data_IF_465697971333
#
_entry.id   IF_465697971333
#
_cell.length_a   1.000
_cell.length_b   1.000
_cell.length_c   1.000
_cell.angle_alpha   90.00
_cell.angle_beta   90.00
_cell.angle_gamma   90.00
#
_symmetry.space_group_name_H-M   'P 1'
#
loop_
_entity.id
_entity.type
_entity.pdbx_description
1 polymer ?
#
# COMPACT_ATOMS: atom_id res chain seq x y z
N UNK A 1 -10.42 58.05 13.25
CA UNK A 1 -9.34 56.91 13.63
C UNK A 1 -9.81 55.78 14.34
N UNK A 2 -9.37 54.71 13.83
CA UNK A 2 -9.23 53.25 14.38
C UNK A 2 -8.82 53.45 15.90
N UNK A 3 -9.45 52.66 16.68
CA UNK A 3 -9.11 52.75 18.70
C UNK A 3 -7.67 51.91 18.53
N UNK A 4 -7.60 51.13 18.08
CA UNK A 4 -5.92 50.18 17.75
C UNK A 4 -5.09 51.42 17.24
N UNK A 5 -5.32 52.23 16.30
CA UNK A 5 -4.39 53.10 15.82
C UNK A 5 -3.74 53.94 16.98
N UNK A 6 -4.78 54.82 17.37
CA UNK A 6 -4.82 55.59 18.88
C UNK A 6 -3.73 55.03 19.79
N UNK A 7 -3.98 53.33 19.91
CA UNK A 7 -3.39 52.80 20.89
C UNK A 7 -2.05 52.27 20.20
N UNK A 8 -1.76 52.47 19.30
CA UNK A 8 -0.11 51.90 18.20
C UNK A 8 0.48 53.41 19.44
N UNK A 9 -0.28 54.69 18.39
CA UNK A 9 0.53 55.80 18.82
C UNK A 9 0.89 55.98 20.09
N UNK A 10 -0.11 55.97 20.89
CA UNK A 10 0.31 56.08 22.56
C UNK A 10 1.41 54.99 22.86
N UNK A 11 1.17 54.12 22.88
CA UNK A 11 2.22 53.15 22.97
C UNK A 11 3.63 53.63 22.15
N UNK A 12 3.63 54.13 21.13
CA UNK A 12 5.13 55.20 20.66
C UNK A 12 5.50 55.75 21.33
N UNK A 13 4.58 56.70 21.69
CA UNK A 13 4.86 58.07 22.54
C UNK A 13 5.26 57.44 24.21
N UNK A 14 4.92 56.42 25.08
CA UNK A 14 5.60 55.52 25.97
C UNK A 14 6.87 55.15 26.24
N UNK A 15 6.87 54.39 24.83
CA UNK A 15 8.43 54.26 24.36
C UNK A 15 9.52 54.53 23.85
N UNK A 16 8.84 56.21 23.74
CA UNK A 16 10.03 57.22 22.90
C UNK A 16 10.29 56.69 21.49
N UNK A 17 9.30 56.55 21.09
CA UNK A 17 9.74 56.05 19.49
C UNK A 17 8.83 56.77 18.68
N UNK A 18 9.37 57.27 17.35
CA UNK A 18 8.40 57.87 16.01
C UNK A 18 6.94 57.36 16.13
N UNK A 19 5.66 58.35 16.44
CA UNK A 19 4.86 57.78 15.89
C UNK A 19 4.31 56.83 14.47
N UNK A 20 4.06 56.02 14.42
CA UNK A 20 3.54 55.65 13.26
C UNK A 20 2.16 56.70 12.13
N UNK A 21 2.77 56.59 10.92
CA UNK A 21 1.61 57.23 10.43
C UNK A 21 0.41 56.46 10.06
N UNK A 22 -0.84 56.95 9.86
CA UNK A 22 -1.57 55.78 9.60
C UNK A 22 -1.95 54.80 8.66
N UNK A 23 -0.93 55.64 7.30
CA UNK A 23 -0.94 54.39 6.45
C UNK A 23 -0.08 53.75 6.66
N UNK A 24 1.14 53.38 7.44
CA UNK A 24 2.28 52.56 7.34
C UNK A 24 1.37 51.35 8.55
N UNK A 25 0.47 52.14 9.45
CA UNK A 25 0.04 51.24 10.91
C UNK A 25 -0.42 50.51 9.95
N UNK A 26 -1.41 51.05 9.31
CA UNK A 26 -2.74 50.00 7.99
C UNK A 26 -2.01 49.09 7.41
N UNK A 27 -1.09 49.54 6.90
CA UNK A 27 -0.11 48.01 5.49
C UNK A 27 0.17 47.54 6.32
N UNK A 28 0.48 47.43 7.86
CA UNK A 28 1.29 46.97 8.69
C UNK A 28 0.43 45.49 9.22
N UNK A 29 -0.94 46.18 9.63
CA UNK A 29 -1.73 45.55 10.16
C UNK A 29 -2.54 44.34 9.41
N UNK A 30 -2.43 45.10 7.74
CA UNK A 30 -3.12 44.05 6.39
C UNK A 30 -2.18 43.04 6.34
N UNK A 31 -0.84 43.53 6.50
CA UNK A 31 -0.01 42.08 6.29
C UNK A 31 0.45 41.09 7.33
N UNK A 32 0.26 41.89 8.75
CA UNK A 32 0.40 40.93 9.69
C UNK A 32 -1.23 40.20 9.96
N UNK A 33 -2.22 40.78 9.84
CA UNK A 33 -4.06 39.61 9.25
C UNK A 33 -3.10 38.41 8.03
N UNK A 34 -3.49 39.10 6.79
CA UNK A 34 -2.55 38.49 5.63
C UNK A 34 -1.88 37.22 6.35
N UNK A 35 -0.45 37.49 6.84
CA UNK A 35 0.19 36.79 7.43
C UNK A 35 -0.24 35.44 8.17
N UNK A 36 -1.34 36.19 9.06
CA UNK A 36 -1.77 35.32 10.38
C UNK A 36 -3.07 34.25 9.87
N UNK A 37 -4.14 35.16 8.77
CA UNK A 37 -4.44 34.09 7.92
C UNK A 37 -4.21 33.38 7.40
N UNK A 38 -3.07 33.34 6.81
CA UNK A 38 -2.20 32.49 5.75
C UNK A 38 -1.17 31.35 6.61
N UNK A 39 -0.86 31.65 7.92
CA UNK A 39 -0.66 30.78 8.63
C UNK A 39 -1.57 29.51 9.29
N UNK A 40 -2.69 29.52 9.72
CA UNK A 40 -3.90 29.37 9.86
C UNK A 40 -4.18 28.33 9.00
N UNK A 41 -4.27 28.86 8.15
CA UNK A 41 -4.71 28.19 6.83
C UNK A 41 -3.11 26.90 6.58
N UNK A 42 -1.87 26.77 6.38
CA UNK A 42 -1.22 26.07 6.43
C UNK A 42 -1.31 25.25 7.27
N UNK A 43 -1.57 25.58 8.72
CA UNK A 43 -1.55 24.59 10.04
C UNK A 43 -2.86 23.75 9.53
N UNK A 44 -4.14 24.32 8.99
CA UNK A 44 -5.06 23.41 8.98
C UNK A 44 -4.97 22.07 7.98
N UNK A 45 -3.99 22.46 6.98
CA UNK A 45 -3.67 21.54 5.69
C UNK A 45 -2.52 20.73 6.22
N UNK A 46 -1.51 20.99 7.45
CA UNK A 46 -0.54 20.20 7.60
C UNK A 46 -1.66 19.12 8.51
N UNK A 47 -2.27 19.40 9.25
CA UNK A 47 -3.16 18.69 10.15
C UNK A 47 -3.95 17.51 9.26
N UNK A 48 -4.68 18.06 7.93
CA UNK A 48 -5.73 16.99 6.97
C UNK A 48 -4.53 16.39 6.41
N UNK A 49 -3.42 16.32 6.11
CA UNK A 49 -2.17 15.71 5.47
C UNK A 49 -2.06 14.87 6.50
N UNK A 50 -1.73 15.38 7.88
CA UNK A 50 -1.29 14.09 8.92
C UNK A 50 -2.14 13.49 9.45
N UNK A 51 -3.32 13.84 9.43
CA UNK A 51 -5.02 12.89 9.31
C UNK A 51 -5.14 11.60 8.62
N UNK A 52 -4.94 12.33 7.12
CA UNK A 52 -4.39 11.44 5.66
C UNK A 52 -3.84 10.63 5.66
N UNK A 53 -2.59 10.29 6.13
CA UNK A 53 -1.28 10.02 6.46
C UNK A 53 -1.52 8.30 7.40
N UNK A 54 -2.21 8.84 9.08
CA UNK A 54 -2.79 7.73 9.85
C UNK A 54 -3.71 6.70 9.12
N UNK A 55 -4.71 7.44 8.75
CA UNK A 55 -5.59 6.69 7.66
C UNK A 55 -4.92 5.59 6.56
N UNK A 56 -4.10 6.16 5.69
CA UNK A 56 -3.73 5.41 4.72
C UNK A 56 -2.47 4.43 5.51
N UNK A 57 -1.68 4.43 6.49
CA UNK A 57 -1.18 3.26 7.14
C UNK A 57 -2.01 2.17 7.68
N UNK A 58 -3.12 2.62 8.18
CA UNK A 58 -3.85 1.94 8.70
C UNK A 58 -4.57 0.66 7.53
N UNK A 59 -5.39 1.04 6.53
CA UNK A 59 -5.29 0.55 5.06
C UNK A 59 -4.14 -0.27 4.70
N UNK A 60 -3.09 0.43 4.55
CA UNK A 60 -1.80 -0.02 3.69
C UNK A 60 -1.98 -1.57 5.43
N UNK A 61 -1.96 -2.05 6.38
CA UNK A 61 -1.48 -2.63 7.24
C UNK A 61 -2.58 -3.54 6.74
N UNK A 62 -4.32 -2.67 7.20
CA UNK A 62 -4.81 -4.21 6.91
C UNK A 62 -4.87 -4.83 5.37
N UNK A 63 -4.36 -4.26 4.58
CA UNK A 63 -4.65 -4.65 3.25
C UNK A 63 -2.78 -6.22 3.31
N UNK A 64 -2.25 -5.59 3.92
CA UNK A 64 -0.63 -6.48 4.20
C UNK A 64 -1.22 -7.79 4.78
N UNK A 65 -2.32 -7.63 5.71
CA UNK A 65 -3.10 -9.04 6.44
C UNK A 65 -3.50 -9.51 5.46
N UNK A 66 -4.44 -9.05 4.25
CA UNK A 66 -5.57 -9.77 3.46
C UNK A 66 -4.71 -10.40 2.53
N UNK A 67 -3.26 -9.58 2.09
CA UNK A 67 -2.07 -10.53 1.46
C UNK A 67 -1.95 -11.84 1.93
N UNK A 68 -1.50 -11.61 3.26
CA UNK A 68 -1.04 -12.59 3.62
C UNK A 68 -1.90 -13.92 3.47
N UNK A 69 -3.16 -13.57 4.40
CA UNK A 69 -4.36 -14.24 4.39
C UNK A 69 -4.41 -15.16 3.09
N UNK A 70 -4.68 -14.69 1.73
CA UNK A 70 -5.12 -14.76 0.76
C UNK A 70 -3.89 -15.82 0.04
N UNK A 71 -2.25 -15.66 0.49
CA UNK A 71 -1.04 -16.06 0.56
C UNK A 71 -1.43 -17.45 0.90
N UNK A 72 -1.38 -17.76 2.52
CA UNK A 72 -2.13 -18.64 3.16
C UNK A 72 -3.01 -19.51 2.70
N UNK A 73 -4.14 -18.89 2.08
CA UNK A 73 -5.08 -19.85 1.43
C UNK A 73 -5.12 -20.18 0.23
N UNK A 74 -4.57 -19.36 -0.67
CA UNK A 74 -3.96 -20.27 -1.38
C UNK A 74 -3.15 -21.67 -1.30
N UNK A 75 -2.09 -21.68 -0.11
CA UNK A 75 -1.12 -22.44 0.03
C UNK A 75 -2.17 -23.66 0.58
N UNK A 76 -3.29 -23.52 1.16
CA UNK A 76 -3.97 -24.54 1.83
C UNK A 76 -5.22 -24.99 1.05
N UNK A 77 -5.51 -24.41 -0.51
CA UNK A 77 -6.18 -24.53 -1.63
C UNK A 77 -5.21 -26.15 -2.52
N UNK A 78 -4.03 -25.45 -2.18
CA UNK A 78 -3.05 -26.35 -3.22
C UNK A 78 -2.76 -27.82 -2.06
N UNK A 79 -2.64 -27.27 -1.07
CA UNK A 79 -2.56 -28.92 -0.02
C UNK A 79 -3.66 -29.76 -0.15
N UNK A 80 -4.86 -28.88 -0.52
CA UNK A 80 -5.95 -29.56 -0.66
C UNK A 80 -5.91 -30.35 -1.96
N UNK A 81 -6.15 -29.72 -2.86
CA UNK A 81 -6.21 -30.36 -4.55
C UNK A 81 -4.83 -31.34 -4.55
N UNK A 82 -3.96 -31.30 -3.38
CA UNK A 82 -2.78 -32.63 -3.86
C UNK A 82 -3.11 -33.67 -2.76
N UNK A 83 -3.64 -33.49 -1.65
CA UNK A 83 -4.18 -34.58 -0.83
C UNK A 83 -4.96 -35.30 -1.28
N UNK A 84 -6.48 -34.61 -1.73
CA UNK A 84 -7.79 -35.21 -2.57
C UNK A 84 -6.97 -35.74 -3.43
N UNK A 85 -5.90 -35.49 -4.39
CA UNK A 85 -5.83 -35.93 -5.43
C UNK A 85 -6.76 -34.58 -6.52
N UNK A 86 -6.51 -34.09 -7.39
CA UNK A 86 -7.57 -34.12 -8.35
C UNK A 86 -8.93 -34.80 -8.02
N UNK A 87 -9.66 -34.06 -7.67
CA UNK A 87 -10.92 -35.05 -7.28
C UNK A 87 -11.54 -36.31 -8.69
N UNK A 88 -10.71 -35.95 -9.36
CA UNK A 88 -10.96 -36.65 -10.98
C UNK A 88 -10.15 -38.45 -10.79
N UNK A 89 -9.31 -38.58 -9.83
CA UNK A 89 -8.94 -39.70 -9.68
C UNK A 89 -9.09 -40.79 -8.14
N UNK A 90 -9.44 -40.22 -7.03
CA UNK A 90 -10.25 -41.26 -6.00
C UNK A 90 -11.72 -41.26 -6.65
N UNK A 91 -12.67 -40.46 -7.24
CA UNK A 91 -13.60 -40.82 -7.73
C UNK A 91 -13.81 -42.03 -8.85
N UNK A 92 -12.68 -42.15 -9.77
CA UNK A 92 -12.33 -43.48 -10.61
C UNK A 92 -12.56 -44.92 -10.16
N UNK A 93 -11.90 -44.71 -8.84
CA UNK A 93 -11.70 -46.06 -7.81
C UNK A 93 -12.68 -46.87 -7.65
N UNK A 94 -14.18 -46.70 -8.14
CA UNK A 94 -15.21 -47.30 -7.80
C UNK A 94 -15.96 -47.96 -8.88
N UNK A 95 -15.93 -48.76 -8.89
CA UNK A 95 -17.27 -50.08 -9.58
C UNK A 95 -16.68 -50.57 -11.03
N UNK A 96 -15.08 -51.53 -10.56
CA UNK A 96 -15.20 -52.56 -11.21
C UNK A 96 -15.48 -53.65 -10.77
N UNK A 97 -16.84 -53.91 -10.10
CA UNK A 97 -17.53 -55.32 -9.76
C UNK A 97 -16.67 -56.41 -10.22
N UNK A 98 -16.16 -57.30 -9.47
CA UNK A 98 -15.45 -58.46 -9.86
C UNK A 98 -16.55 -59.75 -9.60
N UNK A 99 -16.77 -60.25 -10.55
CA UNK A 99 -17.42 -61.90 -10.75
C UNK A 99 -16.12 -62.32 -11.40
N UNK A 100 -16.26 -63.11 -10.73
CA UNK A 100 -15.70 -64.98 -11.15
C UNK A 100 -14.18 -64.96 -12.18
N UNK A 101 -13.18 -65.44 -11.87
CA UNK A 101 -12.67 -66.80 -11.77
C UNK A 101 -11.54 -66.92 -11.00
N UNK A 102 -10.77 -67.65 -10.15
CA UNK A 102 -9.30 -67.47 -10.26
C UNK A 102 -8.77 -68.64 -11.41
N UNK A 103 -8.04 -68.77 -12.19
CA UNK A 103 -7.13 -69.95 -12.95
C UNK A 103 -5.64 -69.14 -13.07
N UNK A 104 -4.88 -70.23 -12.12
CA UNK A 104 -3.56 -70.16 -12.33
C UNK A 104 -2.88 -70.61 -13.74
N UNK A 105 -1.63 -70.05 -14.02
CA UNK A 105 -0.61 -70.66 -14.59
C UNK A 105 0.44 -70.00 -14.57
N UNK A 106 1.70 -69.73 -14.87
CA UNK A 106 2.72 -68.87 -14.62
C UNK A 106 3.65 -69.14 -16.01
N UNK A 107 4.42 -67.38 -16.22
CA UNK A 107 6.02 -67.71 -16.81
C UNK A 107 6.39 -67.85 -17.93
N UNK A 108 6.48 -67.07 -18.89
CA UNK A 108 8.02 -66.77 -19.66
C UNK A 108 7.80 -65.41 -20.23
N UNK A 109 8.64 -64.57 -19.72
CA UNK A 109 9.86 -63.82 -21.05
C UNK A 109 9.08 -62.80 -22.09
N UNK A 110 10.07 -61.37 -21.90
CA UNK A 110 10.58 -60.30 -22.83
C UNK A 110 9.93 -60.44 -24.23
N UNK A 111 9.56 -59.29 -24.85
CA UNK A 111 10.08 -58.78 -25.91
C UNK A 111 9.45 -57.20 -26.13
N UNK A 112 10.15 -56.56 -26.31
CA UNK A 112 9.94 -54.87 -26.96
C UNK A 112 9.97 -54.97 -28.37
N UNK A 113 8.67 -54.36 -29.04
CA UNK A 113 8.50 -53.15 -29.82
C UNK A 113 8.01 -52.08 -29.38
N UNK A 114 8.80 -50.81 -29.51
CA UNK A 114 8.71 -49.83 -30.35
C UNK A 114 7.50 -48.81 -30.93
N UNK A 115 6.93 -47.48 -30.77
CA UNK A 115 6.04 -47.21 -31.70
C UNK A 115 5.24 -46.24 -30.69
N UNK A 116 5.61 -44.41 -30.70
CA UNK A 116 4.89 -43.32 -31.47
C UNK A 116 4.04 -42.30 -30.33
N UNK A 117 4.82 -41.26 -29.57
CA UNK A 117 4.21 -40.33 -30.05
C UNK A 117 2.96 -39.49 -29.05
N UNK A 118 2.92 -38.80 -28.11
CA UNK A 118 2.45 -37.41 -28.47
C UNK A 118 2.13 -36.46 -27.04
N UNK A 119 2.88 -35.37 -27.05
CA UNK A 119 2.44 -34.12 -25.72
C UNK A 119 2.67 -34.21 -24.59
N UNK A 120 3.72 -33.82 -24.24
CA UNK A 120 4.29 -32.89 -23.33
C UNK A 120 3.88 -31.80 -23.40
N UNK A 121 2.89 -31.58 -22.84
CA UNK A 121 2.25 -29.73 -22.45
C UNK A 121 3.18 -29.24 -21.59
N UNK A 122 4.17 -28.69 -21.12
CA UNK A 122 4.79 -27.33 -20.88
C UNK A 122 3.72 -27.37 -19.29
N UNK A 123 4.55 -27.68 -18.38
CA UNK A 123 4.46 -27.48 -17.15
C UNK A 123 5.49 -26.49 -16.60
N UNK A 124 5.50 -24.77 -17.53
CA UNK A 124 6.32 -24.18 -17.00
C UNK A 124 5.77 -23.24 -15.66
N UNK A 125 5.75 -23.72 -14.96
CA UNK A 125 5.87 -23.30 -13.53
C UNK A 125 6.85 -22.35 -13.65
N UNK A 126 6.76 -20.31 -13.60
CA UNK A 126 7.80 -19.70 -13.74
C UNK A 126 7.49 -19.43 -12.13
N UNK A 127 8.05 -20.12 -11.07
CA UNK A 127 8.37 -19.93 -10.03
C UNK A 127 9.43 -18.43 -10.29
N UNK A 128 8.73 -17.57 -10.02
CA UNK A 128 9.33 -15.97 -9.65
C UNK A 128 9.10 -15.83 -8.06
N UNK A 129 10.00 -16.08 -7.70
CA UNK A 129 10.31 -15.58 -6.19
C UNK A 129 10.81 -13.82 -6.12
N UNK A 130 9.51 -12.91 -6.44
CA UNK A 130 10.30 -11.65 -6.42
C UNK A 130 10.43 -11.45 -5.25
N UNK A 131 11.85 -11.19 -4.57
CA UNK A 131 12.53 -10.58 -3.31
C UNK A 131 12.84 -9.18 -3.08
N UNK A 132 12.00 -8.15 -2.45
CA UNK A 132 12.14 -6.75 -2.74
C UNK A 132 13.47 -6.50 -1.23
N UNK A 133 14.54 -6.42 -2.08
CA UNK A 133 15.48 -5.88 -0.97
C UNK A 133 14.67 -3.97 -0.61
N UNK A 134 14.55 -4.45 0.87
CA UNK A 134 14.78 -2.55 1.19
C UNK A 134 15.96 -2.21 2.05
N UNK A 135 16.42 -1.29 0.68
CA UNK A 135 17.73 -0.79 1.80
C UNK A 135 16.73 0.92 2.24
N UNK A 136 17.08 1.04 3.71
CA UNK A 136 16.85 2.20 4.44
C UNK A 136 18.15 3.02 4.66
N UNK A 137 18.66 3.88 3.94
CA UNK A 137 19.79 4.64 4.57
C UNK A 137 19.49 6.46 4.78
N UNK A 138 19.92 6.32 6.21
CA UNK A 138 19.32 7.37 7.56
C UNK A 138 20.63 7.86 7.22
N UNK A 139 20.99 9.25 6.45
CA UNK A 139 22.43 10.19 6.64
C UNK A 139 21.79 11.28 7.44
N UNK A 140 21.58 11.73 8.29
CA UNK A 140 21.88 12.71 9.56
C UNK A 140 23.14 13.70 8.82
N UNK A 141 22.39 15.33 8.27
CA UNK A 141 23.44 16.05 8.87
C UNK A 141 22.68 16.82 9.14
N UNK A 142 23.19 17.42 10.44
CA UNK A 142 23.35 18.86 11.22
C UNK A 142 23.88 19.82 10.47
N UNK A 143 23.38 20.97 10.40
CA UNK A 143 23.62 22.17 10.67
C UNK A 143 22.77 23.00 10.89
N UNK A 144 23.18 23.99 11.95
CA UNK A 144 22.76 24.80 12.90
C UNK A 144 23.16 26.10 11.50
N UNK A 145 22.82 27.60 11.71
CA UNK A 145 22.73 28.53 11.75
C UNK A 145 21.53 29.76 11.15
N UNK A 146 21.16 30.16 12.06
CA UNK A 146 20.31 31.50 12.44
C UNK A 146 19.81 32.36 11.11
N UNK A 147 18.63 32.05 10.41
CA UNK A 147 18.37 33.14 9.54
C UNK A 147 16.83 33.55 9.58
N UNK A 148 16.11 34.47 10.87
CA UNK A 148 14.97 34.51 11.16
C UNK A 148 13.99 35.57 9.81
N UNK A 149 12.78 34.90 9.55
CA UNK A 149 11.92 35.97 8.54
C UNK A 149 11.63 36.12 7.37
N UNK A 150 12.00 35.23 6.59
CA UNK A 150 11.88 34.75 5.09
C UNK A 150 11.54 33.56 4.23
N UNK A 151 12.47 32.68 5.31
CA UNK A 151 12.81 31.54 4.77
C UNK A 151 11.21 30.46 5.08
N UNK A 152 10.34 30.57 6.64
CA UNK A 152 9.99 29.74 7.18
C UNK A 152 8.66 29.67 5.87
N UNK A 153 7.79 29.75 4.92
CA UNK A 153 6.91 29.94 4.52
C UNK A 153 7.49 28.73 2.99
N UNK A 154 8.66 28.89 3.21
CA UNK A 154 9.05 28.36 1.74
C UNK A 154 9.11 27.21 2.46
N UNK A 155 10.21 26.74 3.03
CA UNK A 155 10.65 25.48 3.94
C UNK A 155 8.87 24.66 4.62
N UNK A 156 8.20 25.29 5.00
CA UNK A 156 6.97 24.85 4.82
C UNK A 156 6.13 24.50 3.74
N UNK A 157 6.15 25.25 2.75
CA UNK A 157 5.67 24.58 1.52
C UNK A 157 6.25 23.69 0.54
N UNK A 158 7.91 23.72 0.88
CA UNK A 158 8.61 22.47 0.30
C UNK A 158 8.34 20.76 0.75
N UNK A 159 8.15 21.28 2.20
CA UNK A 159 8.08 20.10 2.89
C UNK A 159 6.70 19.47 3.23
N UNK A 160 5.63 20.23 2.39
CA UNK A 160 3.96 19.83 2.37
C UNK A 160 4.15 19.42 1.05
N UNK A 161 4.43 19.88 0.03
CA UNK A 161 4.78 19.14 -1.44
C UNK A 161 5.51 17.92 -1.39
N UNK A 162 7.00 17.49 -0.52
CA UNK A 162 7.41 16.69 -0.53
C UNK A 162 6.49 15.32 -0.20
N UNK A 163 5.73 15.29 1.26
CA UNK A 163 4.76 14.90 2.03
C UNK A 163 3.37 14.45 1.20
N UNK A 164 3.16 15.50 0.43
CA UNK A 164 2.15 15.38 -0.86
C UNK A 164 2.63 14.02 -1.90
N UNK A 165 3.77 14.46 -2.56
CA UNK A 165 4.49 13.22 -3.14
C UNK A 165 4.50 11.81 -2.69
N UNK A 166 4.87 12.10 -1.30
CA UNK A 166 5.02 10.44 -0.56
C UNK A 166 3.82 9.82 -0.81
N UNK A 167 2.90 10.39 -0.49
CA UNK A 167 1.46 10.16 -0.13
C UNK A 167 0.50 9.65 -1.56
N UNK A 168 1.20 10.24 -2.23
CA UNK A 168 0.37 9.81 -3.94
C UNK A 168 1.42 8.47 -4.31
N UNK A 169 2.82 8.31 -3.67
CA UNK A 169 3.24 6.72 -4.14
C UNK A 169 2.53 5.69 -3.19
N UNK A 170 2.32 5.85 -2.15
CA UNK A 170 2.00 4.75 -0.87
C UNK A 170 0.31 4.90 -1.83
N UNK A 171 -0.18 5.51 -1.68
CA UNK A 171 -2.03 6.01 -2.72
C UNK A 171 -1.24 4.55 -3.80
N UNK A 172 -0.13 4.51 -4.93
CA UNK A 172 0.10 3.58 -6.36
C UNK A 172 0.23 2.21 -5.27
N UNK A 173 0.91 2.31 -3.97
CA UNK A 173 1.19 1.00 -3.65
C UNK A 173 -0.26 0.09 -3.03
N UNK A 174 -1.01 1.14 -2.23
CA UNK A 174 -2.35 1.14 -1.98
C UNK A 174 -3.23 0.54 -3.25
N UNK A 175 -3.19 1.27 -4.10
CA UNK A 175 -4.16 0.66 -5.18
C UNK A 175 -3.20 -0.38 -5.86
N UNK A 176 -2.25 -1.07 -5.97
CA UNK A 176 -1.65 -2.51 -6.57
C UNK A 176 -1.83 -3.68 -5.60
N UNK A 177 -1.75 -3.28 -4.32
CA UNK A 177 -1.97 -4.27 -3.22
C UNK A 177 -3.48 -4.44 -3.46
N UNK A 178 -4.20 -3.57 -3.65
CA UNK A 178 -5.87 -4.24 -3.22
C UNK A 178 -6.67 -4.89 -4.46
N UNK A 179 -5.61 -4.26 -6.12
CA UNK A 179 -5.86 -5.06 -6.94
C UNK A 179 -5.37 -6.42 -7.05
N UNK A 180 -4.36 -6.68 -6.07
CA UNK A 180 -3.86 -8.04 -6.45
C UNK A 180 -4.72 -8.69 -5.39
N UNK A 181 -4.89 -8.21 -3.79
CA UNK A 181 -6.02 -8.65 -3.02
C UNK A 181 -7.09 -9.66 -3.68
N UNK A 182 -7.69 -8.22 -4.18
CA UNK A 182 -9.20 -8.71 -5.33
C UNK A 182 -9.17 -9.89 -6.41
N UNK A 183 -8.01 -9.73 -7.13
CA UNK A 183 -7.80 -10.68 -8.14
C UNK A 183 -7.19 -12.42 -6.91
N UNK A 184 -6.34 -11.99 -6.17
CA UNK A 184 -6.92 -13.31 -5.92
C UNK A 184 -7.64 -13.72 -4.75
N UNK A 185 -8.62 -12.85 -4.81
CA UNK A 185 -10.14 -13.58 -3.54
C UNK A 185 -10.63 -14.26 -4.57
N UNK A 186 -11.05 -13.41 -6.02
CA UNK A 186 -11.38 -14.21 -7.27
C UNK A 186 -10.89 -15.61 -7.18
N UNK A 187 -10.05 -15.23 -7.71
CA UNK A 187 -9.49 -16.71 -7.75
C UNK A 187 -9.74 -17.76 -6.90
N UNK A 188 -8.96 -17.69 -5.98
CA UNK A 188 -9.33 -18.68 -4.91
C UNK A 188 -11.11 -19.08 -4.84
N UNK A 189 -11.96 -18.09 -4.70
CA UNK A 189 -13.37 -18.43 -4.17
C UNK A 189 -14.00 -19.22 -5.91
N UNK A 190 -13.05 -18.94 -7.35
CA UNK A 190 -13.45 -19.87 -8.25
C UNK A 190 -12.87 -21.37 -8.19
N UNK A 191 -12.10 -21.33 -7.70
CA UNK A 191 -11.36 -22.61 -7.22
C UNK A 191 -12.14 -23.88 -6.01
N UNK A 192 -12.46 -22.61 -4.86
CA UNK A 192 -13.09 -23.28 -4.14
C UNK A 192 -14.57 -23.86 -4.46
N UNK A 193 -15.31 -22.97 -5.28
CA UNK A 193 -16.48 -23.81 -5.92
C UNK A 193 -15.98 -24.65 -6.86
N UNK A 194 -15.08 -24.83 -7.75
CA UNK A 194 -15.03 -25.91 -8.24
C UNK A 194 -14.53 -27.21 -7.99
N UNK A 195 -14.13 -26.78 -6.33
CA UNK A 195 -13.93 -27.93 -5.39
C UNK A 195 -15.31 -28.61 -4.61
N UNK A 196 -16.16 -27.84 -4.63
CA UNK A 196 -17.71 -27.88 -4.43
C UNK A 196 -18.48 -28.47 -4.85
N UNK A 197 -18.59 -27.78 -6.55
CA UNK A 197 -19.53 -27.74 -7.26
C UNK A 197 -19.49 -29.60 -7.81
N UNK A 198 -18.96 -30.34 -7.21
CA UNK A 198 -19.33 -31.49 -7.74
C UNK A 198 -19.75 -32.86 -6.31
#
# INVERSE_FOLDING_TARGET
>A
MSQDYLYACQRAELLGQPAPTEEEWAETQKNINEHTDQEDVDEAVAQDVEQTDESMRRIGGGLDEINSILSATQKKINRFKTVCGSLGTLLKVRVGSKNNTPDHKPLATTEIPDGNEKGIENIETTDETLTIETSSSIQSGSNDDTNYNSSTTNAKKIDLNEKVGSHLDKLDSLITKAENAQYSMQHQTKQMKKIIKK
#
